data_IF_844405392937
#
_entry.id   IF_844405392937
#
_cell.length_a   1.000
_cell.length_b   1.000
_cell.length_c   1.000
_cell.angle_alpha   90.00
_cell.angle_beta   90.00
_cell.angle_gamma   90.00
#
_symmetry.space_group_name_H-M   'P 1'
#
loop_
_entity.id
_entity.type
_entity.pdbx_description
1 polymer ?
#
# COMPACT_ATOMS: atom_id res chain seq x y z
N UNK A 1 -32.78 -4.52 1.96
CA UNK A 1 -31.04 -4.62 1.77
C UNK A 1 -30.36 -3.79 2.59
N UNK A 2 -29.88 -4.67 3.87
CA UNK A 2 -29.10 -3.20 4.19
C UNK A 2 -27.75 -3.75 3.79
N UNK A 3 -26.72 -2.93 2.96
CA UNK A 3 -25.64 -3.34 2.91
C UNK A 3 -24.73 -3.48 4.03
N UNK A 4 -24.28 -4.14 4.32
CA UNK A 4 -23.12 -4.20 5.26
C UNK A 4 -22.22 -3.85 5.52
N UNK A 5 -21.74 -2.44 5.84
CA UNK A 5 -20.98 -1.29 5.53
C UNK A 5 -19.42 -2.29 5.97
N UNK A 6 -19.05 -3.03 4.92
CA UNK A 6 -18.05 -3.86 4.90
C UNK A 6 -16.66 -2.86 5.64
N UNK A 7 -16.59 -1.32 5.88
CA UNK A 7 -16.05 -0.62 6.25
C UNK A 7 -15.71 -1.15 7.53
N UNK A 8 -17.33 -1.19 8.58
CA UNK A 8 -17.30 -1.11 9.82
C UNK A 8 -16.11 -2.23 10.97
N UNK A 9 -16.04 -2.86 9.93
CA UNK A 9 -15.10 -4.58 10.71
C UNK A 9 -13.77 -4.25 10.45
N UNK A 10 -13.42 -3.25 9.77
CA UNK A 10 -12.02 -3.43 9.38
C UNK A 10 -10.69 -2.38 10.53
N UNK A 11 -9.87 -3.33 10.25
CA UNK A 11 -8.91 -2.91 11.49
C UNK A 11 -7.99 -1.73 11.40
N UNK A 12 -8.12 -0.72 11.27
CA UNK A 12 -7.32 0.96 10.58
C UNK A 12 -5.96 0.64 10.92
N UNK A 13 -5.66 -0.11 12.40
CA UNK A 13 -4.28 0.23 13.17
C UNK A 13 -3.85 -0.57 12.23
N UNK A 14 -4.09 -2.34 11.88
CA UNK A 14 -3.18 -3.03 10.65
C UNK A 14 -3.15 -2.92 9.77
N UNK A 15 -4.42 -1.87 8.77
CA UNK A 15 -4.17 -2.20 7.34
C UNK A 15 -3.59 -0.73 7.19
N UNK A 16 -3.17 0.49 7.96
CA UNK A 16 -2.26 1.85 7.55
C UNK A 16 -1.15 1.43 7.13
N UNK A 17 -0.45 0.21 8.16
CA UNK A 17 1.17 0.93 7.41
C UNK A 17 1.01 -0.14 5.98
N UNK A 18 0.01 -1.12 5.47
CA UNK A 18 0.23 -1.32 4.65
C UNK A 18 -0.60 -0.21 3.39
N UNK A 19 -1.77 0.94 4.08
CA UNK A 19 -1.96 1.22 3.22
C UNK A 19 -0.91 2.64 2.65
N UNK A 20 0.04 3.18 3.73
CA UNK A 20 1.28 3.87 3.49
C UNK A 20 2.43 3.32 2.61
N UNK A 21 2.46 1.81 2.60
CA UNK A 21 3.85 0.95 1.87
C UNK A 21 3.20 0.88 0.22
N UNK A 22 1.89 0.89 0.49
CA UNK A 22 1.29 0.81 -1.54
C UNK A 22 1.23 1.77 -1.46
N UNK A 23 0.62 2.98 -1.43
CA UNK A 23 0.95 4.32 -1.23
C UNK A 23 1.97 4.81 -2.32
N UNK A 24 3.50 4.24 -2.29
CA UNK A 24 4.56 4.58 -3.10
C UNK A 24 4.55 4.26 -4.47
N UNK A 25 3.16 2.97 -4.79
CA UNK A 25 3.34 2.35 -6.09
C UNK A 25 2.45 4.11 -6.93
N UNK A 26 1.59 5.14 -6.42
CA UNK A 26 1.37 5.65 -7.48
C UNK A 26 2.17 6.88 -7.23
N UNK A 27 3.46 6.93 -6.68
CA UNK A 27 4.13 8.40 -6.66
C UNK A 27 4.68 8.09 -7.92
N UNK A 28 5.48 9.72 -8.92
CA UNK A 28 5.99 9.69 -9.62
C UNK A 28 7.41 10.22 -9.55
N UNK A 29 7.52 8.32 -8.78
CA UNK A 29 9.09 8.59 -8.63
C UNK A 29 9.58 7.24 -9.00
N UNK A 30 10.60 7.21 -9.12
CA UNK A 30 10.97 5.51 -9.57
C UNK A 30 11.58 4.91 -8.53
N UNK A 31 11.12 4.13 -8.08
CA UNK A 31 11.63 2.83 -6.85
C UNK A 31 12.34 2.01 -7.37
N UNK A 32 13.44 2.18 -6.07
CA UNK A 32 14.77 1.33 -6.75
C UNK A 32 14.29 0.01 -5.54
N UNK A 33 15.19 -1.21 -5.95
CA UNK A 33 15.09 -1.76 -4.88
C UNK A 33 14.73 -1.94 -3.28
N UNK A 34 15.31 -0.97 -2.65
CA UNK A 34 15.52 -0.86 -1.28
C UNK A 34 14.49 -0.20 -0.77
N UNK A 35 13.14 0.60 -1.88
CA UNK A 35 11.87 1.25 -1.68
C UNK A 35 11.37 -0.44 -1.85
N UNK A 36 11.30 -1.17 -2.49
CA UNK A 36 10.53 -2.35 -2.84
C UNK A 36 11.14 -3.62 -1.53
N UNK A 37 11.89 -3.56 -0.58
CA UNK A 37 12.31 -4.22 0.45
C UNK A 37 12.01 -3.34 1.94
N UNK A 38 11.76 -2.06 1.79
CA UNK A 38 10.93 -1.59 2.65
C UNK A 38 9.40 -2.01 2.80
N UNK A 39 8.94 -1.39 1.23
CA UNK A 39 7.41 -2.44 1.31
C UNK A 39 7.24 -3.70 1.64
N UNK A 40 8.01 -5.20 1.08
CA UNK A 40 7.98 -5.78 1.49
C UNK A 40 8.07 -6.32 2.92
N UNK A 41 8.94 -5.38 3.67
CA UNK A 41 9.00 -5.33 5.01
C UNK A 41 7.57 -5.14 5.49
N UNK A 42 6.62 -4.18 5.26
CA UNK A 42 5.66 -4.34 5.75
C UNK A 42 4.55 -5.52 5.95
N UNK A 43 4.90 -5.59 4.19
CA UNK A 43 3.82 -6.85 4.15
C UNK A 43 3.76 -8.40 4.95
N UNK A 44 5.18 -8.47 5.26
CA UNK A 44 6.06 -9.63 5.66
C UNK A 44 5.46 -9.24 7.50
N UNK A 45 5.68 -8.19 8.32
CA UNK A 45 5.22 -7.92 9.66
C UNK A 45 3.83 -8.26 9.38
N UNK A 46 3.02 -7.15 8.52
CA UNK A 46 1.60 -7.41 8.76
C UNK A 46 0.76 -8.71 8.68
N UNK A 47 -0.01 -8.55 9.29
CA UNK A 47 -1.04 -10.27 9.21
C UNK A 47 -1.65 -10.48 8.25
N UNK A 48 -1.27 -9.86 7.01
CA UNK A 48 -1.82 -10.45 5.74
C UNK A 48 -1.01 -11.20 4.87
N UNK A 49 -1.50 -12.16 3.87
CA UNK A 49 -0.84 -12.89 3.19
C UNK A 49 -0.51 -11.65 1.88
N UNK A 50 0.47 -11.87 0.96
CA UNK A 50 0.73 -10.86 -0.35
C UNK A 50 -0.69 -11.02 -1.18
N UNK A 51 -1.28 -12.00 -1.23
CA UNK A 51 -2.31 -12.29 -1.82
C UNK A 51 -3.68 -11.31 -1.41
N UNK A 52 -3.64 -11.19 0.15
CA UNK A 52 -4.95 -10.11 0.94
C UNK A 52 -3.79 -8.68 0.28
N UNK A 53 -2.68 -8.62 0.49
CA UNK A 53 -2.64 -7.20 0.47
C UNK A 53 -2.73 -6.66 -1.47
N UNK A 54 -2.34 -7.54 -2.31
CA UNK A 54 -2.96 -7.18 -3.87
C UNK A 54 -4.64 -6.90 -3.34
N UNK A 55 -5.29 -7.65 -2.51
CA UNK A 55 -6.93 -6.91 -2.58
C UNK A 55 -6.75 -6.01 -2.11
N UNK A 56 -6.24 -5.54 -0.55
CA UNK A 56 -6.11 -4.24 0.03
C UNK A 56 -5.84 -3.14 -0.94
N UNK A 57 -4.74 -3.23 -1.77
CA UNK A 57 -4.38 -2.34 -2.96
C UNK A 57 -5.38 -2.09 -3.79
N UNK A 58 -6.01 -3.20 -4.31
CA UNK A 58 -6.88 -3.28 -5.72
C UNK A 58 -8.40 -2.47 -5.06
N UNK A 59 -8.76 -2.81 -3.59
CA UNK A 59 -10.08 -2.68 -3.59
C UNK A 59 -9.95 -0.97 -2.14
N UNK A 60 -9.11 -1.07 -1.82
CA UNK A 60 -8.69 0.44 -0.90
C UNK A 60 -7.83 1.12 -1.53
N UNK A 61 -6.55 1.02 -1.68
CA UNK A 61 -5.20 2.22 -2.06
C UNK A 61 -5.31 2.63 -3.46
N UNK A 62 -6.45 1.67 -4.38
CA UNK A 62 -5.97 2.07 -5.76
C UNK A 62 -6.88 2.97 -6.27
N UNK A 63 -8.43 2.87 -5.58
CA UNK A 63 -9.41 3.75 -6.06
C UNK A 63 -8.99 5.24 -5.72
N UNK A 64 -8.33 5.43 -4.46
CA UNK A 64 -8.02 6.83 -4.21
C UNK A 64 -6.84 7.33 -5.19
N UNK A 65 -6.06 6.46 -5.36
CA UNK A 65 -4.36 6.93 -6.00
C UNK A 65 -4.37 6.59 -7.26
N UNK A 66 -5.24 5.76 -8.03
CA UNK A 66 -4.98 6.20 -9.38
C UNK A 66 -5.17 7.14 -10.59
N UNK A 67 -5.97 8.19 -10.10
CA UNK A 67 -5.51 9.27 -11.05
C UNK A 67 -4.21 9.77 -10.72
N UNK A 68 -3.27 9.78 -9.84
CA UNK A 68 -1.75 9.65 -9.86
C UNK A 68 -0.90 9.24 -11.15
N UNK A 69 -1.52 8.32 -11.52
CA UNK A 69 -0.66 7.46 -12.43
C UNK A 69 -1.22 8.03 -13.92
N UNK A 70 -1.96 9.14 -14.16
CA UNK A 70 -2.35 9.74 -15.46
C UNK A 70 -2.28 11.39 -15.18
N UNK A 71 -1.68 12.58 -14.14
CA UNK A 71 -1.88 13.68 -14.13
C UNK A 71 -0.07 13.69 -13.99
N UNK A 72 0.45 14.59 -14.34
CA UNK A 72 1.90 15.33 -14.26
C UNK A 72 1.16 16.28 -12.62
N UNK A 73 1.44 15.78 -11.84
CA UNK A 73 0.85 16.49 -10.82
C UNK A 73 1.77 16.74 -10.01
N UNK A 74 2.68 17.95 -9.77
CA UNK A 74 2.88 19.25 -9.76
C UNK A 74 2.77 18.99 -8.19
N UNK A 75 3.98 18.77 -7.17
CA UNK A 75 3.93 19.17 -5.90
C UNK A 75 3.17 18.61 -4.78
N UNK A 76 3.93 16.92 -4.97
CA UNK A 76 2.67 16.06 -3.86
C UNK A 76 4.10 16.16 -2.82
N UNK A 77 3.98 17.41 -2.15
CA UNK A 77 5.40 17.47 -1.09
C UNK A 77 4.13 17.16 0.08
N UNK A 78 4.28 15.54 0.74
CA UNK A 78 3.71 15.13 1.91
C UNK A 78 2.39 15.02 0.97
N UNK A 79 2.12 13.48 0.91
CA UNK A 79 0.76 12.69 1.50
C UNK A 79 0.81 12.22 2.58
N UNK A 80 0.41 13.67 3.67
CA UNK A 80 0.52 13.34 4.72
C UNK A 80 -0.52 11.99 5.35
N UNK A 81 -0.06 11.61 6.06
CA UNK A 81 -0.43 9.69 6.09
C UNK A 81 -1.94 10.08 6.89
N UNK A 82 -2.72 11.02 7.49
CA UNK A 82 -3.81 11.25 8.01
C UNK A 82 -4.68 11.20 6.62
N UNK A 83 -4.57 12.14 5.24
CA UNK A 83 -5.11 12.72 4.53
C UNK A 83 -5.67 11.20 3.68
N UNK A 84 -4.39 10.36 3.54
CA UNK A 84 -4.20 9.07 2.72
C UNK A 84 -5.29 7.99 3.64
N UNK A 85 -5.64 8.17 4.63
CA UNK A 85 -6.34 7.08 5.42
C UNK A 85 -7.74 8.34 5.70
N UNK A 86 -8.22 9.36 5.63
CA UNK A 86 -9.19 9.76 5.63
C UNK A 86 -9.83 9.44 4.06
N UNK A 87 -9.30 9.42 3.23
CA UNK A 87 -9.53 9.48 1.72
C UNK A 87 -9.99 8.28 1.20
N UNK A 88 -9.52 7.09 1.87
CA UNK A 88 -9.47 5.49 1.81
C UNK A 88 -11.09 5.09 2.93
N UNK A 89 -10.62 5.58 3.85
CA UNK A 89 -12.49 5.73 4.52
C UNK A 89 -13.19 6.16 3.62
N UNK A 90 -13.46 7.58 3.07
CA UNK A 90 -14.20 8.10 2.32
C UNK A 90 -14.86 7.15 1.15
N UNK A 91 -13.66 6.88 0.25
CA UNK A 91 -13.91 6.20 -0.77
C UNK A 91 -14.25 5.08 -0.24
N UNK A 92 -14.28 4.06 0.78
CA UNK A 92 -14.99 2.95 1.08
C UNK A 92 -16.60 2.91 1.67
N UNK A 93 -16.60 4.01 2.39
CA UNK A 93 -18.21 4.55 2.39
C UNK A 93 -18.91 4.62 1.58
N UNK A 94 -18.36 5.32 0.02
CA UNK A 94 -19.08 5.94 -0.74
C UNK A 94 -19.29 4.39 -1.85
N UNK A 95 -19.00 3.15 -1.20
CA UNK A 95 -18.76 2.29 -2.27
C UNK A 95 -20.40 2.04 -2.51
N UNK A 96 -21.11 1.78 -3.97
CA UNK A 96 -22.27 1.10 -4.35
C UNK A 96 -21.64 -0.12 -5.45
N UNK A 97 -22.59 -0.39 -5.89
CA UNK A 97 -22.88 -1.79 -7.09
C UNK A 97 -22.17 -0.68 -8.50
N UNK A 98 -22.35 0.35 -8.71
CA UNK A 98 -21.55 0.82 -10.11
C UNK A 98 -20.97 1.76 -9.78
N UNK A 99 -19.93 2.07 -8.19
CA UNK A 99 -18.71 2.38 -8.10
C UNK A 99 -17.75 1.29 -8.31
N UNK A 100 -18.58 0.08 -7.17
CA UNK A 100 -17.66 -1.22 -7.96
C UNK A 100 -17.56 -2.07 -9.13
N UNK A 101 -18.39 -1.87 -10.08
CA UNK A 101 -17.90 -1.87 -11.45
C UNK A 101 -17.36 -0.69 -12.22
N UNK A 102 -17.28 0.21 -12.00
CA UNK A 102 -16.20 1.47 -12.06
C UNK A 102 -14.84 0.90 -11.89
N UNK A 103 -14.56 0.71 -10.48
CA UNK A 103 -13.38 0.67 -10.11
C UNK A 103 -12.80 -0.70 -10.71
N UNK A 104 -13.55 -1.53 -10.85
CA UNK A 104 -13.00 -3.40 -11.25
C UNK A 104 -12.55 -2.65 -12.38
N UNK A 105 -13.25 -2.20 -13.70
CA UNK A 105 -13.18 -2.00 -14.93
C UNK A 105 -11.32 -0.70 -15.34
N UNK A 106 -11.82 0.00 -14.11
CA UNK A 106 -10.54 0.52 -14.24
C UNK A 106 -8.99 0.31 -14.02
N UNK A 107 -8.92 -0.44 -12.97
CA UNK A 107 -8.11 -1.37 -12.08
C UNK A 107 -7.45 -2.25 -13.40
N UNK A 108 -8.17 -2.68 -13.90
CA UNK A 108 -7.98 -3.92 -15.37
C UNK A 108 -7.35 -2.94 -16.62
N UNK A 109 -7.89 -1.70 -16.50
CA UNK A 109 -6.97 -0.85 -17.18
C UNK A 109 -5.49 -0.32 -16.82
N UNK A 110 -5.12 -0.44 -15.54
CA UNK A 110 -4.61 0.53 -14.85
C UNK A 110 -3.51 -0.78 -14.28
N UNK A 111 -3.81 -2.35 -14.46
CA UNK A 111 -2.96 -3.61 -14.01
C UNK A 111 -1.73 -3.92 -14.52
N UNK A 112 -1.45 -2.93 -16.17
CA UNK A 112 -0.11 -3.06 -16.39
C UNK A 112 1.10 -2.53 -15.74
N UNK A 113 0.68 -1.05 -15.05
CA UNK A 113 1.31 -0.41 -14.50
C UNK A 113 1.68 -0.84 -13.31
N UNK A 114 0.99 -1.00 -12.88
CA UNK A 114 0.79 -1.94 -11.15
C UNK A 114 1.72 -3.07 -11.13
N UNK A 115 1.75 -4.20 -12.32
CA UNK A 115 2.47 -5.61 -12.69
C UNK A 115 3.58 -5.20 -12.31
N UNK A 116 4.68 -4.06 -13.09
CA UNK A 116 5.76 -4.62 -12.57
C UNK A 116 6.20 -3.75 -10.97
N UNK A 117 5.30 -3.53 -10.16
CA UNK A 117 5.74 -2.68 -9.04
C UNK A 117 5.62 -4.52 -7.98
N UNK A 118 4.10 -4.84 -8.25
CA UNK A 118 3.82 -5.86 -7.53
C UNK A 118 5.40 -7.53 -7.63
N UNK A 119 5.69 -7.68 -9.46
CA UNK A 119 6.80 -8.80 -9.94
C UNK A 119 8.14 -7.87 -9.08
N UNK A 120 8.24 -6.93 -8.49
CA UNK A 120 9.60 -6.25 -8.09
C UNK A 120 8.58 -6.61 -6.52
N UNK A 121 7.96 -5.99 -6.14
CA UNK A 121 7.75 -6.70 -4.54
C UNK A 121 7.81 -8.13 -4.33
N UNK A 122 7.25 -8.92 -5.02
CA UNK A 122 7.25 -10.47 -5.15
C UNK A 122 8.41 -10.78 -4.84
N UNK A 123 9.20 -10.11 -5.32
CA UNK A 123 11.07 -10.85 -5.49
C UNK A 123 11.37 -10.06 -4.15
N UNK A 124 11.36 -9.34 -3.75
CA UNK A 124 11.63 -8.61 -2.51
C UNK A 124 11.16 -9.36 -1.51
N UNK A 125 9.82 -9.86 -1.13
CA UNK A 125 8.96 -10.28 -0.30
C UNK A 125 9.38 -11.63 -0.26
N UNK A 126 10.12 -12.31 -1.05
CA UNK A 126 10.64 -13.93 -1.09
C UNK A 126 12.09 -13.47 -0.37
N UNK A 127 12.55 -12.93 -0.60
CA UNK A 127 14.13 -12.41 -0.26
C UNK A 127 13.96 -12.20 0.94
N UNK A 128 13.28 -11.45 1.63
CA UNK A 128 12.76 -11.40 2.72
C UNK A 128 12.66 -12.55 3.79
N UNK A 129 11.76 -13.34 3.23
CA UNK A 129 11.43 -14.60 3.49
C UNK A 129 12.23 -16.11 3.45
N UNK A 130 12.96 -15.71 3.03
CA UNK A 130 14.14 -16.83 2.70
C UNK A 130 15.16 -16.09 3.17
N UNK A 131 15.44 -15.07 3.84
CA UNK A 131 16.33 -14.38 4.65
C UNK A 131 15.97 -15.01 6.17
N UNK A 132 16.90 -15.77 6.90
CA UNK A 132 17.05 -15.57 8.10
C UNK A 132 16.22 -14.92 8.90
N UNK A 133 15.57 -14.93 10.19
CA UNK A 133 15.10 -14.30 10.94
C UNK A 133 16.32 -12.85 11.17
N UNK A 134 17.45 -12.91 11.31
CA UNK A 134 18.36 -12.44 12.21
C UNK A 134 19.00 -11.59 10.87
N UNK A 135 18.85 -11.27 9.41
CA UNK A 135 18.45 -10.75 8.44
C UNK A 135 17.65 -9.95 8.41
N UNK A 136 16.41 -10.00 8.45
CA UNK A 136 15.39 -9.18 8.78
C UNK A 136 15.45 -8.15 9.53
N UNK A 137 15.87 -8.69 10.96
CA UNK A 137 16.50 -7.82 12.26
C UNK A 137 17.44 -6.40 11.66
N UNK A 138 18.45 -7.16 10.63
CA UNK A 138 19.29 -6.18 10.39
C UNK A 138 18.53 -4.88 9.65
N UNK A 139 17.63 -5.42 8.53
CA UNK A 139 17.30 -4.72 7.33
C UNK A 139 15.96 -3.97 8.42
N UNK A 140 15.76 -4.74 9.53
CA UNK A 140 14.92 -3.45 10.39
C UNK A 140 15.49 -2.25 10.93
N UNK A 141 17.10 -2.76 11.41
CA UNK A 141 18.10 -1.90 12.17
C UNK A 141 18.02 -0.94 10.85
N UNK A 142 18.32 -0.87 10.02
CA UNK A 142 18.61 -0.33 9.18
C UNK A 142 17.54 0.71 8.49
N UNK A 143 16.76 0.02 8.14
CA UNK A 143 15.32 1.16 7.68
C UNK A 143 15.02 2.17 9.14
N UNK A 144 15.08 1.71 10.36
CA UNK A 144 14.94 2.63 11.44
C UNK A 144 15.94 3.84 11.34
N UNK A 145 16.97 3.36 10.76
CA UNK A 145 18.36 4.57 10.79
C UNK A 145 18.21 5.05 9.34
N UNK A 146 17.05 5.08 8.55
CA UNK A 146 16.97 6.00 7.43
C UNK A 146 15.73 6.70 7.71
N UNK A 147 16.25 7.96 7.63
CA UNK A 147 14.93 9.11 7.50
C UNK A 147 14.04 8.87 6.05
N UNK A 148 12.99 7.78 6.36
CA UNK A 148 12.23 7.71 5.28
C UNK A 148 11.06 9.01 5.48
N UNK A 149 10.35 9.22 4.10
CA UNK A 149 9.61 10.33 3.92
C UNK A 149 8.36 10.13 5.30
N UNK A 150 7.98 8.84 5.61
CA UNK A 150 7.26 8.43 6.77
C UNK A 150 7.98 8.07 7.91
N UNK A 151 7.76 8.80 8.94
CA UNK A 151 8.31 8.19 10.11
C UNK A 151 7.74 7.24 10.70
N UNK A 152 7.91 6.04 10.75
CA UNK A 152 7.39 4.55 10.81
C UNK A 152 8.35 4.44 12.16
N UNK A 153 8.98 5.34 13.19
CA UNK A 153 9.21 4.54 14.32
C UNK A 153 8.40 4.13 15.50
N UNK A 154 7.22 4.52 15.23
CA UNK A 154 6.64 4.67 16.57
C UNK A 154 5.56 3.70 16.54
N UNK A 155 5.32 2.65 15.29
CA UNK A 155 4.08 1.88 15.21
C UNK A 155 4.58 0.29 15.67
N UNK A 156 5.52 0.15 16.15
CA UNK A 156 6.46 -1.24 16.75
C UNK A 156 6.44 -1.58 18.43
N UNK A 157 5.49 -0.86 19.42
CA UNK A 157 5.21 -0.69 20.58
C UNK A 157 3.89 -1.42 20.01
#
# INVERSE_FOLDING_TARGET
MKFDKMYDTLDIAKRKPIWVALSLFYLDTQLQKSDYLDIAFYAVLSPYTLMEIKEINRNEVFPVLYPNLTSIASEWDYFKEADLIKNIKKSLQKRNIIKKIELTITYYLYRGLLKYHWDNLDLAYRELLNNGHDDILKSLEQLKKRNTPFDFGDQLN
#
